data_IF_215601469778
#
_entry.id   IF_215601469778
#
_cell.length_a   1.000
_cell.length_b   1.000
_cell.length_c   1.000
_cell.angle_alpha   90.00
_cell.angle_beta   90.00
_cell.angle_gamma   90.00
#
_symmetry.space_group_name_H-M   'P 1'
#
loop_
_entity.id
_entity.type
_entity.pdbx_description
1 polymer ?
#
# COMPACT_ATOMS: atom_id res chain seq x y z
N UNK A 1 8.41 -9.67 -14.72
CA UNK A 1 6.93 -9.01 -14.43
C UNK A 1 6.77 -7.96 -13.83
N UNK A 2 7.66 -7.43 -12.59
CA UNK A 2 7.45 -5.83 -12.57
C UNK A 2 7.61 -4.94 -13.13
N UNK A 3 8.76 -5.26 -14.38
CA UNK A 3 9.07 -4.06 -14.99
C UNK A 3 8.14 -3.95 -15.67
N UNK A 4 7.50 -5.12 -16.48
CA UNK A 4 6.13 -5.12 -17.18
C UNK A 4 4.97 -4.50 -16.74
N UNK A 5 4.46 -4.52 -15.56
CA UNK A 5 3.47 -3.79 -14.13
C UNK A 5 3.98 -2.86 -14.24
N UNK A 6 5.18 -1.84 -14.43
CA UNK A 6 5.33 -0.23 -13.96
C UNK A 6 5.03 0.14 -15.79
N UNK A 7 5.65 -0.77 -16.71
CA UNK A 7 5.51 -0.30 -17.99
C UNK A 7 3.73 0.11 -18.52
N UNK A 8 2.93 -0.99 -17.85
CA UNK A 8 1.83 -1.05 -18.23
C UNK A 8 0.87 -0.07 -17.22
N UNK A 9 1.53 0.78 -16.11
CA UNK A 9 0.65 1.57 -15.18
C UNK A 9 0.19 0.40 -14.77
N UNK A 10 0.23 -0.57 -13.85
CA UNK A 10 -0.77 -1.39 -13.14
C UNK A 10 -1.45 -0.79 -12.36
N UNK A 11 -1.62 0.08 -11.92
CA UNK A 11 -2.66 0.43 -11.01
C UNK A 11 -3.85 1.11 -11.46
N UNK A 12 -3.30 1.86 -13.03
CA UNK A 12 -4.90 2.44 -13.68
C UNK A 12 -4.84 1.40 -14.73
N UNK A 13 -4.49 0.55 -14.80
CA UNK A 13 -4.95 -0.69 -15.69
C UNK A 13 -6.18 -1.23 -15.63
N UNK A 14 -7.20 -1.69 -16.11
CA UNK A 14 -8.71 -2.03 -16.33
C UNK A 14 -8.51 -3.67 -16.17
N UNK A 15 -9.36 -4.17 -15.10
CA UNK A 15 -9.68 -5.50 -15.22
C UNK A 15 -9.83 -6.23 -16.25
N UNK A 16 -10.18 -5.99 -17.54
CA UNK A 16 -9.78 -6.18 -18.69
C UNK A 16 -8.38 -6.46 -19.04
N UNK A 17 -7.42 -4.89 -19.17
CA UNK A 17 -6.37 -5.29 -19.29
C UNK A 17 -5.63 -5.96 -18.38
N UNK A 18 -5.54 -6.27 -17.25
CA UNK A 18 -5.23 -6.77 -16.04
C UNK A 18 -5.17 -8.43 -16.57
N UNK A 19 -6.27 -8.53 -16.83
CA UNK A 19 -6.94 -10.35 -17.33
C UNK A 19 -5.81 -10.50 -18.65
N UNK A 20 -5.77 -9.49 -19.64
CA UNK A 20 -4.95 -9.87 -21.03
C UNK A 20 -4.06 -10.08 -20.59
N UNK A 21 -2.93 -9.33 -19.64
CA UNK A 21 -1.71 -9.63 -19.25
C UNK A 21 -1.40 -11.02 -18.32
N UNK A 22 -1.73 -10.81 -17.38
CA UNK A 22 -2.20 -12.08 -16.87
C UNK A 22 -2.14 -13.47 -17.88
N UNK A 23 -2.93 -13.89 -18.51
CA UNK A 23 -2.47 -14.52 -19.86
C UNK A 23 -1.50 -14.86 -20.60
N UNK A 24 -0.74 -13.46 -21.24
CA UNK A 24 0.01 -13.38 -21.28
C UNK A 24 1.58 -14.07 -20.20
N UNK A 25 1.44 -13.30 -19.05
CA UNK A 25 2.57 -14.10 -18.45
C UNK A 25 2.77 -15.27 -17.99
N UNK A 26 1.14 -16.20 -18.10
CA UNK A 26 0.68 -17.71 -18.12
C UNK A 26 1.64 -18.35 -19.09
N UNK A 27 1.22 -17.78 -20.05
CA UNK A 27 1.60 -18.45 -21.87
C UNK A 27 3.28 -18.25 -22.24
N UNK A 28 3.96 -17.27 -21.25
CA UNK A 28 5.51 -16.83 -21.45
C UNK A 28 6.15 -17.92 -20.71
N UNK A 29 6.99 -18.34 -21.58
CA UNK A 29 8.08 -20.06 -21.08
C UNK A 29 8.79 -19.33 -19.79
N UNK A 30 9.45 -18.13 -20.13
CA UNK A 30 10.37 -18.05 -18.93
C UNK A 30 9.51 -17.50 -17.46
N UNK A 31 8.22 -17.68 -17.68
CA UNK A 31 7.15 -17.59 -16.25
C UNK A 31 6.35 -18.36 -16.09
N UNK A 32 4.88 -18.50 -17.17
CA UNK A 32 4.28 -19.91 -16.47
C UNK A 32 4.52 -20.72 -17.17
N UNK A 33 5.36 -20.73 -18.25
CA UNK A 33 6.19 -21.98 -18.36
C UNK A 33 7.08 -23.23 -17.35
N UNK A 34 7.96 -22.26 -16.69
CA UNK A 34 8.35 -22.38 -15.85
C UNK A 34 8.23 -22.80 -14.32
N UNK A 35 6.56 -21.68 -13.69
CA UNK A 35 5.93 -22.57 -13.15
C UNK A 35 4.99 -23.45 -13.31
N UNK A 36 4.78 -23.75 -14.90
CA UNK A 36 3.75 -24.62 -14.71
C UNK A 36 4.72 -26.22 -14.70
N UNK A 37 5.63 -26.17 -13.78
CA UNK A 37 6.53 -27.88 -13.89
C UNK A 37 6.82 -27.70 -12.61
N UNK A 38 5.83 -26.68 -11.53
CA UNK A 38 5.82 -26.94 -9.56
C UNK A 38 4.05 -26.98 -9.55
N UNK A 39 3.01 -26.74 -10.67
CA UNK A 39 2.13 -26.74 -10.50
C UNK A 39 0.88 -26.56 -11.28
N UNK A 40 0.07 -27.02 -10.91
CA UNK A 40 -1.13 -26.98 -12.33
C UNK A 40 -1.44 -25.73 -12.62
N UNK A 41 -2.75 -25.67 -14.42
CA UNK A 41 -2.50 -24.36 -14.81
C UNK A 41 -3.42 -23.59 -13.59
N UNK A 42 -4.35 -23.98 -13.04
CA UNK A 42 -5.26 -23.05 -12.33
C UNK A 42 -4.43 -22.33 -11.32
N UNK A 43 -3.68 -23.21 -10.42
CA UNK A 43 -2.48 -22.54 -9.18
C UNK A 43 -1.47 -21.72 -10.04
N UNK A 44 -0.98 -22.00 -10.89
CA UNK A 44 -0.11 -20.98 -12.02
C UNK A 44 -1.22 -19.92 -12.05
N UNK A 45 -2.38 -19.65 -12.54
CA UNK A 45 -3.04 -18.50 -12.60
C UNK A 45 -3.09 -17.82 -11.68
N UNK A 46 -3.81 -18.61 -10.26
CA UNK A 46 -4.12 -17.93 -8.83
C UNK A 46 -2.93 -17.47 -8.53
N UNK A 47 -1.63 -18.29 -8.33
CA UNK A 47 -0.03 -17.94 -8.34
C UNK A 47 0.17 -16.68 -8.55
N UNK A 48 0.44 -16.47 -9.89
CA UNK A 48 1.04 -14.78 -10.63
C UNK A 48 -0.19 -13.71 -9.59
N UNK A 49 -1.12 -14.05 -9.68
CA UNK A 49 -2.59 -13.09 -9.47
C UNK A 49 -2.40 -12.77 -7.93
N UNK A 50 -2.11 -13.42 -6.91
CA UNK A 50 -2.35 -13.36 -5.19
C UNK A 50 -1.09 -13.38 -4.93
N UNK A 51 0.13 -13.81 -5.58
CA UNK A 51 1.51 -13.49 -5.13
C UNK A 51 2.13 -12.65 -5.56
N UNK A 52 2.91 -12.84 -6.35
CA UNK A 52 3.62 -11.10 -6.97
C UNK A 52 3.40 -10.09 -7.28
N UNK A 53 1.81 -10.23 -7.83
CA UNK A 53 0.87 -9.12 -8.11
C UNK A 53 0.43 -8.18 -7.13
N UNK A 54 -0.36 -9.40 -5.64
CA UNK A 54 -0.46 -8.62 -4.36
C UNK A 54 0.75 -7.74 -3.76
N UNK A 55 1.94 -8.56 -3.76
CA UNK A 55 3.28 -8.10 -3.52
C UNK A 55 3.82 -6.54 -3.97
N UNK A 56 3.19 -6.73 -5.46
CA UNK A 56 3.31 -5.28 -6.47
C UNK A 56 2.84 -4.18 -5.55
N UNK A 57 2.09 -4.52 -5.02
CA UNK A 57 1.01 -3.36 -4.51
C UNK A 57 2.00 -2.94 -3.33
N UNK A 58 2.22 -3.79 -2.20
CA UNK A 58 2.96 -3.26 -1.22
C UNK A 58 4.42 -3.07 -1.20
N UNK A 59 4.83 -3.46 -2.17
CA UNK A 59 6.33 -3.14 -2.74
C UNK A 59 6.05 -1.62 -3.38
N UNK A 60 5.16 -1.07 -3.41
CA UNK A 60 5.17 0.23 -3.91
C UNK A 60 5.14 1.36 -2.29
N UNK A 61 4.29 0.50 -1.39
CA UNK A 61 4.46 1.31 -0.10
C UNK A 61 5.78 0.95 0.59
N UNK A 62 6.66 0.14 0.23
CA UNK A 62 7.80 -0.55 0.92
C UNK A 62 7.73 -1.37 1.65
N UNK A 63 6.68 -2.05 1.73
CA UNK A 63 6.20 -2.79 2.49
C UNK A 63 6.55 -4.27 2.10
N UNK A 64 7.46 -5.65 2.32
CA UNK A 64 7.35 -6.51 2.45
C UNK A 64 8.85 -6.68 1.49
N UNK A 65 9.59 -8.33 1.15
CA UNK A 65 10.49 -8.85 0.56
C UNK A 65 10.53 -8.73 -0.43
N UNK A 66 9.32 -8.28 -1.05
CA UNK A 66 9.51 -7.53 -2.88
C UNK A 66 9.59 -6.44 -3.40
N UNK A 67 9.40 -5.15 -2.39
CA UNK A 67 10.18 -3.76 -2.25
C UNK A 67 11.65 -3.77 -3.10
N UNK A 68 12.79 -4.52 -3.08
CA UNK A 68 13.81 -4.28 -3.83
C UNK A 68 13.58 -4.72 -5.36
N UNK A 69 12.51 -5.41 -5.52
CA UNK A 69 12.08 -5.74 -7.41
C UNK A 69 11.36 -4.34 -7.73
N UNK A 70 10.96 -3.72 -7.34
CA UNK A 70 9.97 -2.76 -8.21
C UNK A 70 10.54 -1.27 -8.50
N UNK A 71 10.83 -0.45 -9.65
CA UNK A 71 11.37 0.57 -9.56
C UNK A 71 11.45 1.76 -9.65
N UNK A 72 10.22 2.23 -9.14
CA UNK A 72 9.34 3.14 -8.22
C UNK A 72 8.52 2.56 -7.22
N UNK A 73 8.80 3.56 -6.22
CA UNK A 73 7.76 3.25 -4.70
C UNK A 73 7.37 4.60 -4.13
N UNK A 74 6.72 4.51 -3.44
CA UNK A 74 6.60 5.64 -2.10
C UNK A 74 8.04 6.36 -1.55
N UNK A 75 8.05 6.98 -0.63
CA UNK A 75 8.80 7.00 0.28
C UNK A 75 8.86 6.33 1.72
N UNK A 76 7.71 5.98 1.53
CA UNK A 76 7.38 5.08 2.64
C UNK A 76 6.26 5.37 3.85
N UNK A 77 6.50 4.60 5.36
CA UNK A 77 6.03 4.93 6.15
C UNK A 77 7.13 6.51 6.80
N UNK A 78 7.64 6.61 7.13
CA UNK A 78 8.43 8.09 7.49
C UNK A 78 7.82 9.41 7.00
N UNK A 79 7.14 9.34 5.15
CA UNK A 79 6.49 10.36 4.65
C UNK A 79 5.01 10.35 5.55
N UNK A 80 4.40 9.46 6.28
CA UNK A 80 3.21 8.81 6.21
C UNK A 80 2.84 9.80 7.97
N UNK A 81 3.95 9.53 8.47
CA UNK A 81 4.24 9.48 10.05
C UNK A 81 4.49 11.25 10.12
N UNK A 82 5.25 11.82 9.30
CA UNK A 82 6.07 13.41 9.34
C UNK A 82 4.68 14.25 8.87
N UNK A 83 4.15 13.75 8.07
CA UNK A 83 2.82 14.79 7.21
C UNK A 83 2.25 14.70 8.63
N UNK A 84 1.51 13.42 9.53
CA UNK A 84 0.32 13.44 10.09
C UNK A 84 0.13 13.76 11.45
N UNK A 85 1.62 13.37 11.92
CA UNK A 85 2.34 13.87 13.47
C UNK A 85 3.13 14.96 13.44
N UNK A 86 4.15 15.49 12.28
CA UNK A 86 4.90 16.07 12.46
C UNK A 86 6.29 15.99 12.36
N UNK A 87 7.27 16.96 11.82
CA UNK A 87 8.95 16.48 11.79
C UNK A 87 9.63 15.70 12.80
N UNK A 88 9.12 15.87 13.88
CA UNK A 88 9.56 15.46 15.15
C UNK A 88 9.00 13.96 15.40
N UNK A 89 8.65 13.24 14.56
CA UNK A 89 7.96 12.33 14.58
C UNK A 89 8.69 11.19 13.72
N UNK A 90 8.59 9.52 14.63
CA UNK A 90 9.13 8.45 13.54
C UNK A 90 8.71 6.99 13.68
N UNK A 91 8.78 6.64 12.61
CA UNK A 91 8.23 5.36 12.56
C UNK A 91 8.86 4.40 14.23
N UNK A 92 8.16 3.70 14.37
CA UNK A 92 8.67 2.97 15.33
C UNK A 92 8.82 1.36 15.05
N UNK A 93 10.73 1.53 14.83
CA UNK A 93 11.36 -0.16 14.48
C UNK A 93 10.60 -1.10 14.41
N UNK A 94 10.30 -2.29 13.11
CA UNK A 94 9.13 -2.87 12.91
C UNK A 94 8.49 -3.08 13.73
N UNK A 95 7.65 -2.09 13.61
CA UNK A 95 6.06 -1.86 13.37
C UNK A 95 5.28 -1.51 11.99
N UNK A 96 5.76 -1.24 10.93
CA UNK A 96 4.99 -1.52 9.42
C UNK A 96 4.67 -2.22 9.36
N UNK A 97 3.76 -2.66 8.89
CA UNK A 97 2.35 -4.13 8.41
C UNK A 97 1.72 -3.47 7.17
N UNK A 98 1.20 -4.30 6.25
CA UNK A 98 0.37 -4.20 5.19
C UNK A 98 -1.18 -4.96 4.92
N UNK A 99 -1.94 -4.67 6.23
CA UNK A 99 -2.78 -5.45 6.54
C UNK A 99 -3.68 -4.54 7.19
N UNK A 100 -4.50 -3.11 7.46
CA UNK A 100 -4.07 -2.59 6.15
C UNK A 100 -2.43 -1.91 6.40
N UNK A 101 -2.32 -1.06 5.46
CA UNK A 101 -0.63 -0.44 5.53
C UNK A 101 -0.73 0.47 7.19
N UNK A 102 -0.35 0.12 7.81
CA UNK A 102 -0.02 0.85 9.36
C UNK A 102 1.08 0.62 9.78
N UNK A 103 1.65 1.36 11.14
CA UNK A 103 2.61 1.47 12.04
C UNK A 103 2.65 2.10 13.04
N UNK A 104 2.97 2.17 14.42
CA UNK A 104 3.51 2.92 15.18
C UNK A 104 4.18 3.86 15.36
N UNK A 105 3.72 5.49 15.49
CA UNK A 105 4.53 6.70 15.32
C UNK A 105 4.99 6.80 16.80
N UNK A 106 5.87 7.60 17.00
CA UNK A 106 6.17 8.03 18.40
C UNK A 106 7.50 9.70 18.31
N UNK A 107 7.27 10.36 19.15
CA UNK A 107 8.08 11.05 19.52
C UNK A 107 9.03 11.18 20.78
N UNK A 108 8.97 9.67 20.61
CA UNK A 108 9.66 9.35 22.26
C UNK A 108 9.28 9.40 23.58
N UNK A 109 8.04 10.21 23.34
CA UNK A 109 7.44 10.21 24.63
C UNK A 109 6.13 9.58 24.62
N UNK A 110 5.42 9.34 23.77
CA UNK A 110 4.13 9.16 23.19
C UNK A 110 4.11 8.21 22.17
N UNK A 111 3.33 7.20 21.85
CA UNK A 111 3.17 6.18 20.84
C UNK A 111 1.73 6.61 20.04
N UNK A 112 1.46 6.30 19.01
CA UNK A 112 0.31 6.64 18.04
C UNK A 112 0.31 5.80 17.27
N UNK A 113 -0.92 5.22 16.80
CA UNK A 113 -1.21 4.15 15.60
C UNK A 113 -1.29 4.96 14.64
N UNK A 114 -1.12 4.59 13.67
CA UNK A 114 -1.19 5.25 11.93
C UNK A 114 -1.47 4.28 11.15
N UNK A 115 -2.72 4.44 10.25
CA UNK A 115 -2.80 3.37 9.13
C UNK A 115 -3.44 4.47 7.71
N UNK A 116 -3.25 3.72 6.60
CA UNK A 116 -3.08 4.66 5.74
C UNK A 116 -3.46 3.53 4.26
N UNK A 117 -4.16 4.01 3.72
CA UNK A 117 -4.88 3.64 2.04
C UNK A 117 -5.40 4.60 1.06
N UNK A 118 -6.01 3.96 0.11
CA UNK A 118 -7.00 4.70 -0.78
C UNK A 118 -8.68 4.94 -0.06
N UNK A 119 -9.56 5.48 -0.62
CA UNK A 119 -10.27 5.66 0.02
C UNK A 119 -11.04 5.09 -0.20
N UNK A 120 -11.17 4.08 -1.49
CA UNK A 120 -11.50 2.82 -0.88
C UNK A 120 -12.06 1.58 -0.08
N UNK A 121 -10.74 2.17 0.90
CA UNK A 121 -10.53 0.84 1.88
C UNK A 121 -10.95 1.88 3.23
N UNK A 122 -11.81 2.87 3.46
CA UNK A 122 -11.76 3.77 4.63
C UNK A 122 -12.51 2.69 5.60
N UNK A 123 -13.33 2.08 5.66
CA UNK A 123 -14.14 1.03 6.47
C UNK A 123 -13.28 0.20 7.18
N UNK A 124 -12.27 -0.07 6.68
CA UNK A 124 -10.87 -1.57 6.77
C UNK A 124 -10.02 -0.51 7.59
N UNK A 125 -9.71 0.81 7.34
CA UNK A 125 -9.05 1.22 8.18
C UNK A 125 -9.89 2.23 9.25
N UNK A 126 -11.02 2.47 9.44
CA UNK A 126 -11.74 2.55 10.56
C UNK A 126 -11.92 1.47 11.63
N UNK A 127 -12.03 0.16 11.02
CA UNK A 127 -11.84 -0.76 12.08
C UNK A 127 -10.39 -0.95 12.98
N UNK A 128 -9.68 -1.18 11.70
CA UNK A 128 -8.49 -1.21 12.38
C UNK A 128 -7.76 -0.03 13.23
N UNK A 129 -8.08 1.80 13.19
CA UNK A 129 -7.33 2.96 13.76
C UNK A 129 -8.30 2.13 15.15
N UNK A 130 -10.14 1.33 15.18
CA UNK A 130 -10.66 1.07 16.45
C UNK A 130 -10.41 0.32 17.32
N UNK A 131 -9.84 -0.74 16.89
CA UNK A 131 -9.35 -1.59 17.32
C UNK A 131 -7.98 -1.63 18.16
N UNK A 132 -7.45 -0.73 17.87
CA UNK A 132 -6.27 -0.21 18.17
C UNK A 132 -5.86 0.73 19.13
N UNK A 133 -7.50 1.90 19.06
CA UNK A 133 -7.54 2.44 19.95
C UNK A 133 -8.09 2.02 21.29
N UNK A 134 -8.09 0.78 21.43
CA UNK A 134 -9.21 0.39 22.43
C UNK A 134 -7.94 0.31 24.04
N UNK A 135 -6.95 0.07 23.76
CA UNK A 135 -5.96 0.04 24.67
C UNK A 135 -5.33 1.04 24.72
N UNK A 136 -4.59 2.16 23.59
CA UNK A 136 -4.42 2.96 23.46
C UNK A 136 -4.22 4.40 24.14
N UNK A 137 -3.59 5.38 24.74
CA UNK A 137 -4.07 6.67 25.27
C UNK A 137 -3.97 7.82 24.81
N UNK A 138 -4.00 7.25 23.24
CA UNK A 138 -3.26 8.22 22.04
C UNK A 138 -4.85 8.25 21.06
N UNK A 139 -5.50 9.05 20.77
CA UNK A 139 -6.37 8.50 19.37
C UNK A 139 -5.78 8.32 18.03
N UNK A 140 -6.26 7.38 17.68
CA UNK A 140 -5.81 6.93 16.48
C UNK A 140 -5.52 7.62 15.08
N UNK A 141 -4.54 7.44 13.88
CA UNK A 141 -4.88 8.30 12.74
C UNK A 141 -5.06 7.70 11.74
N UNK A 142 -5.80 8.51 10.83
CA UNK A 142 -6.35 7.56 9.67
C UNK A 142 -5.47 8.72 8.67
N UNK A 143 -4.51 7.88 7.42
CA UNK A 143 -4.36 8.74 6.49
C UNK A 143 -4.74 8.37 4.93
N UNK A 144 -5.84 9.00 4.42
CA UNK A 144 -5.81 8.45 3.02
C UNK A 144 -5.23 9.19 1.72
N UNK A 145 -4.68 8.38 0.91
CA UNK A 145 -3.48 8.71 0.04
C UNK A 145 -4.45 8.69 -1.39
N UNK A 146 -3.75 9.72 -2.15
CA UNK A 146 -3.53 9.63 -3.41
C UNK A 146 -2.59 9.52 -4.24
N UNK A 147 -2.43 9.10 -5.22
CA UNK A 147 -1.29 9.75 -6.31
C UNK A 147 -1.85 10.57 -7.34
N UNK A 148 -0.56 10.25 -8.39
CA UNK A 148 -0.29 11.13 -9.39
C UNK A 148 -1.64 10.56 -10.90
N UNK A 149 -2.72 11.54 -10.76
CA UNK A 149 -3.91 11.05 -11.87
C UNK A 149 -4.95 10.97 -11.14
N UNK A 150 -4.81 10.88 -9.19
CA UNK A 150 -5.89 10.83 -8.60
C UNK A 150 -6.39 11.94 -7.88
N UNK A 151 -7.77 11.87 -7.76
CA UNK A 151 -8.19 13.47 -7.01
C UNK A 151 -9.29 12.12 -6.09
N UNK A 152 -9.57 13.34 -5.08
CA UNK A 152 -10.92 12.41 -3.95
C UNK A 152 -11.57 14.18 -4.04
N UNK A 153 -12.84 14.41 -4.48
CA UNK A 153 -13.90 15.14 -4.71
C UNK A 153 -14.20 15.58 -2.98
N UNK A 154 -13.98 16.51 -3.01
CA UNK A 154 -13.99 17.76 -1.37
C UNK A 154 -15.26 17.49 -0.70
N UNK A 155 -16.47 17.10 -1.35
CA UNK A 155 -17.34 16.65 -0.73
C UNK A 155 -17.30 15.12 -0.21
N UNK A 156 -16.26 14.33 -0.84
CA UNK A 156 -16.07 12.84 -0.40
C UNK A 156 -14.87 13.05 1.04
N UNK A 157 -13.67 14.16 1.16
CA UNK A 157 -13.07 14.31 1.96
C UNK A 157 -14.25 15.08 3.37
N UNK A 158 -15.16 15.52 2.99
CA UNK A 158 -15.74 16.06 4.08
C UNK A 158 -16.26 15.04 4.61
N UNK A 159 -16.73 14.14 4.22
CA UNK A 159 -17.82 12.53 4.57
C UNK A 159 -16.57 11.92 5.16
N UNK A 160 -15.75 11.72 4.58
CA UNK A 160 -14.69 10.98 5.39
C UNK A 160 -13.98 11.29 6.90
N UNK A 161 -13.88 13.02 6.58
CA UNK A 161 -13.50 13.38 8.49
C UNK A 161 -14.53 13.48 9.14
N UNK A 162 -16.12 13.62 8.84
CA UNK A 162 -17.57 13.30 9.77
C UNK A 162 -17.14 11.85 10.01
N UNK A 163 -17.01 10.94 9.50
CA UNK A 163 -17.27 9.31 9.85
C UNK A 163 -16.03 9.48 10.31
N UNK A 164 -14.25 9.62 10.25
CA UNK A 164 -13.58 9.67 11.36
C UNK A 164 -14.06 10.34 12.93
N UNK A 165 -14.85 11.59 12.43
CA UNK A 165 -14.53 12.01 14.20
C UNK A 165 -15.34 11.42 15.06
N UNK A 166 -17.24 11.14 14.22
CA UNK A 166 -18.28 10.22 14.54
C UNK A 166 -17.23 8.89 15.42
N UNK A 167 -16.18 8.35 14.84
CA UNK A 167 -15.67 7.24 15.63
C UNK A 167 -14.50 7.44 16.70
N UNK A 168 -14.28 9.04 16.66
CA UNK A 168 -13.30 9.11 17.61
C UNK A 168 -12.03 8.79 17.14
N UNK A 169 -11.40 8.82 15.61
CA UNK A 169 -10.86 8.71 15.21
C UNK A 169 -9.69 10.31 14.33
N UNK A 170 -8.51 10.47 13.93
CA UNK A 170 -8.07 11.83 13.42
C UNK A 170 -7.96 10.98 11.76
N UNK A 171 -8.22 11.97 10.87
CA UNK A 171 -8.14 11.48 9.65
C UNK A 171 -7.63 12.45 8.33
N UNK A 172 -6.60 12.54 7.91
CA UNK A 172 -6.00 13.08 7.11
C UNK A 172 -6.03 12.69 5.28
N UNK A 173 -5.93 13.58 4.39
CA UNK A 173 -5.59 13.06 3.28
C UNK A 173 -4.22 14.09 2.75
N UNK A 174 -3.03 12.64 1.91
CA UNK A 174 -2.36 12.91 1.58
C UNK A 174 -1.61 12.51 0.04
N UNK A 175 -1.86 13.32 -0.60
CA UNK A 175 -1.17 13.26 -2.30
C UNK A 175 0.04 12.60 -2.03
N UNK A 176 0.64 11.56 -2.37
CA UNK A 176 2.07 11.19 -2.79
C UNK A 176 2.32 10.97 -4.36
N UNK A 177 3.66 11.08 -4.14
CA UNK A 177 4.30 10.63 -5.82
C UNK A 177 5.49 10.15 -5.90
N UNK A 178 5.27 8.98 -6.39
CA UNK A 178 6.43 7.94 -6.74
C UNK A 178 7.87 8.41 -6.45
N UNK A 179 8.63 7.56 -6.40
CA UNK A 179 10.33 8.20 -6.40
C UNK A 179 11.11 6.72 -6.89
N UNK A 180 12.37 6.84 -7.72
CA UNK A 180 12.85 6.19 -7.87
C UNK A 180 13.01 5.07 -6.85
N UNK A 181 13.09 3.72 -7.17
CA UNK A 181 13.21 2.94 -5.71
C UNK A 181 14.81 2.90 -5.12
N UNK A 182 14.91 3.17 -3.65
CA UNK A 182 16.03 3.24 -3.55
C UNK A 182 16.70 1.98 -3.39
N UNK A 183 15.90 1.49 -2.91
CA UNK A 183 16.22 -0.39 -2.79
C UNK A 183 16.46 -1.22 -3.93
N UNK A 184 16.03 -0.99 -5.23
CA UNK A 184 15.94 -1.52 -6.73
C UNK A 184 17.44 -2.24 -6.50
N UNK A 185 17.22 -3.31 -6.56
CA UNK A 185 17.96 -4.89 -7.11
C UNK A 185 18.40 -4.31 -8.18
N UNK A 186 19.30 -3.91 -9.18
CA UNK A 186 19.97 -4.15 -10.38
C UNK A 186 20.45 -5.08 -10.77
N UNK A 187 20.09 -5.84 -11.86
CA UNK A 187 20.29 -6.95 -12.24
C UNK A 187 21.72 -7.14 -12.11
N UNK A 188 22.26 -8.06 -11.11
CA UNK A 188 24.29 -8.52 -11.61
C UNK A 188 24.57 -9.89 -13.15
#
# INVERSE_FOLDING_TARGET
MYSTADELDWEFLGNPGKTAQYRRWFDASGIGGELRRFASDQDVRVWIKDVPMKEYARAHEGIGNFVPYVRRRFRGADEIVQFFCGADWSVVRDSVEGKPNHCHATDGKVTRYICWGKAGVLKDLIWAALNEGIDSPTRPGIVITTRDGETIPQHARERHALLANRCGVDLNHLHRTMIDNPDLLTDR
#
